data_IF_065782394350
#
_entry.id   IF_065782394350
#
_cell.length_a   1.000
_cell.length_b   1.000
_cell.length_c   1.000
_cell.angle_alpha   90.00
_cell.angle_beta   90.00
_cell.angle_gamma   90.00
#
_symmetry.space_group_name_H-M   'P 1'
#
loop_
_entity.id
_entity.type
_entity.pdbx_description
1 polymer ?
#
# COMPACT_ATOMS: atom_id res chain seq x y z
N UNK A 1 43.05 48.83 -74.16
CA UNK A 1 43.40 50.09 -74.17
C UNK A 1 43.00 50.84 -72.85
N UNK A 2 43.03 51.22 -72.36
CA UNK A 2 42.75 51.65 -70.58
C UNK A 2 42.76 51.02 -69.44
N UNK A 3 43.38 51.02 -68.42
CA UNK A 3 43.78 51.46 -67.25
C UNK A 3 42.65 51.83 -66.86
N UNK A 4 42.29 51.44 -65.21
CA UNK A 4 42.80 51.69 -64.23
C UNK A 4 42.37 50.66 -62.78
N UNK A 5 43.29 50.64 -62.14
CA UNK A 5 43.18 50.34 -60.46
C UNK A 5 41.50 49.52 -60.06
N UNK A 6 41.38 49.05 -58.82
CA UNK A 6 42.12 48.47 -57.68
C UNK A 6 41.49 48.26 -56.62
N UNK A 7 41.23 47.70 -55.99
CA UNK A 7 41.53 47.85 -54.36
C UNK A 7 41.15 46.22 -53.96
N UNK A 8 42.08 45.80 -52.68
CA UNK A 8 42.25 44.39 -52.31
C UNK A 8 41.48 44.58 -50.98
N UNK A 9 40.70 43.66 -50.64
CA UNK A 9 40.25 43.38 -49.64
C UNK A 9 40.11 41.69 -48.97
N UNK A 10 41.33 41.43 -48.38
CA UNK A 10 41.57 40.54 -47.19
C UNK A 10 40.71 39.72 -47.05
N UNK A 11 40.87 38.38 -46.34
CA UNK A 11 40.06 37.45 -45.83
C UNK A 11 39.76 37.60 -44.84
N UNK A 12 38.03 37.13 -44.58
CA UNK A 12 37.44 37.23 -43.62
C UNK A 12 37.44 35.71 -42.63
N UNK A 13 38.46 35.85 -41.38
CA UNK A 13 38.34 34.80 -40.45
C UNK A 13 37.04 35.05 -39.40
N UNK A 14 36.26 33.88 -39.86
CA UNK A 14 35.76 33.79 -38.45
C UNK A 14 35.77 33.80 -37.16
N UNK A 15 35.69 34.75 -36.25
CA UNK A 15 35.77 34.18 -34.93
C UNK A 15 34.21 34.09 -34.70
N UNK A 16 34.30 32.83 -33.68
CA UNK A 16 32.97 31.96 -32.83
C UNK A 16 33.02 32.80 -31.62
N UNK A 17 32.12 33.51 -31.53
CA UNK A 17 31.27 33.49 -29.86
C UNK A 17 31.18 32.71 -29.13
N UNK A 18 31.40 31.90 -28.09
CA UNK A 18 31.27 31.57 -27.39
C UNK A 18 30.68 31.82 -25.83
N UNK A 19 29.05 32.01 -25.86
CA UNK A 19 28.78 32.67 -24.58
C UNK A 19 28.86 31.13 -23.53
N UNK A 20 29.40 32.20 -22.46
CA UNK A 20 29.65 31.01 -21.45
C UNK A 20 28.30 31.08 -20.17
N UNK A 21 27.02 30.49 -20.79
CA UNK A 21 26.24 30.45 -19.65
C UNK A 21 26.77 30.00 -18.45
N UNK A 22 27.13 30.70 -17.15
CA UNK A 22 27.20 30.40 -16.06
C UNK A 22 25.92 29.78 -15.14
N UNK A 23 25.56 28.53 -15.46
CA UNK A 23 24.82 28.04 -14.48
C UNK A 23 24.84 28.23 -12.70
N UNK A 24 23.57 28.99 -12.55
CA UNK A 24 23.28 29.13 -11.11
C UNK A 24 23.18 28.35 -10.30
N UNK A 25 23.92 27.55 -9.25
CA UNK A 25 23.69 26.35 -8.37
C UNK A 25 21.92 26.30 -8.24
N UNK A 26 21.27 25.38 -8.56
CA UNK A 26 20.07 25.17 -7.91
C UNK A 26 20.44 25.13 -6.46
N UNK A 27 19.68 25.70 -5.47
CA UNK A 27 19.57 25.76 -4.42
C UNK A 27 18.88 24.28 -3.97
N UNK A 28 19.41 23.29 -3.45
CA UNK A 28 18.51 21.94 -2.82
C UNK A 28 18.02 22.55 -1.84
N UNK A 29 16.05 22.66 -2.33
CA UNK A 29 15.54 22.91 -1.20
C UNK A 29 15.23 21.41 -0.30
N UNK A 30 15.74 21.59 0.93
CA UNK A 30 15.17 20.70 1.47
C UNK A 30 13.92 20.03 1.53
N UNK A 31 13.92 18.70 1.55
CA UNK A 31 12.80 18.15 1.85
C UNK A 31 11.44 18.55 2.67
N UNK A 32 10.66 18.65 2.44
CA UNK A 32 9.75 19.03 3.49
C UNK A 32 9.24 18.13 4.26
N UNK A 33 9.52 17.86 5.86
CA UNK A 33 9.16 17.14 6.09
C UNK A 33 7.78 16.70 6.71
N UNK A 34 7.32 16.07 6.25
CA UNK A 34 5.76 15.41 6.37
C UNK A 34 5.33 14.48 7.96
N UNK A 35 4.69 15.56 9.16
CA UNK A 35 4.56 15.08 10.46
C UNK A 35 3.21 14.37 10.00
N UNK A 36 2.54 13.02 10.21
CA UNK A 36 1.19 12.10 9.95
C UNK A 36 1.10 12.28 11.70
N UNK A 37 -0.67 12.04 11.25
CA UNK A 37 -1.29 12.21 12.97
C UNK A 37 -1.52 11.19 13.54
N UNK A 38 -0.97 11.12 15.18
CA UNK A 38 -1.29 10.03 15.24
C UNK A 38 -2.67 9.34 15.86
N UNK A 39 -2.82 8.19 16.31
CA UNK A 39 -3.98 7.71 16.62
C UNK A 39 -5.70 7.96 15.76
N UNK A 40 -4.81 7.96 14.47
CA UNK A 40 -5.72 8.33 12.88
C UNK A 40 -5.80 7.02 11.84
N UNK A 41 -5.17 5.98 12.50
CA UNK A 41 -5.21 4.56 11.79
C UNK A 41 -3.86 4.65 11.22
N UNK A 42 -3.14 3.57 10.22
CA UNK A 42 -2.04 3.51 9.64
C UNK A 42 -1.89 4.84 8.68
N UNK A 43 -0.79 5.08 8.75
CA UNK A 43 -0.69 6.03 7.25
C UNK A 43 0.18 5.74 5.79
N UNK A 44 0.48 4.28 5.95
CA UNK A 44 0.92 4.14 4.58
C UNK A 44 0.69 2.46 4.73
N UNK A 45 0.19 1.81 3.69
CA UNK A 45 0.62 0.53 2.99
C UNK A 45 1.83 0.22 2.05
N UNK A 46 3.03 -0.09 2.81
CA UNK A 46 4.52 -0.82 1.78
C UNK A 46 4.45 -2.16 0.79
N UNK A 47 4.14 -1.68 0.06
CA UNK A 47 4.49 -2.79 -1.35
C UNK A 47 5.45 -3.32 -2.23
N UNK A 48 6.07 -4.15 -2.09
CA UNK A 48 7.35 -4.37 -2.47
C UNK A 48 6.37 -5.73 -4.14
N UNK A 49 7.26 -4.45 -5.12
CA UNK A 49 7.22 -5.09 -6.60
C UNK A 49 8.46 -5.49 -7.11
N UNK A 50 8.34 -6.15 -7.94
CA UNK A 50 9.44 -6.61 -8.91
C UNK A 50 9.14 -5.10 -10.09
N UNK A 51 8.76 -4.95 -10.30
CA UNK A 51 8.53 -3.47 -11.42
C UNK A 51 7.49 -2.59 -10.56
N UNK A 52 7.96 -1.35 -10.59
CA UNK A 52 6.93 -0.10 -10.19
C UNK A 52 6.27 0.45 -11.50
N UNK A 53 6.28 0.60 -12.43
CA UNK A 53 5.96 1.07 -13.65
C UNK A 53 4.34 0.70 -13.88
N UNK A 54 4.25 -0.57 -13.74
CA UNK A 54 2.44 -1.02 -14.37
C UNK A 54 1.90 -0.63 -13.04
N UNK A 55 2.09 -0.84 -11.41
CA UNK A 55 1.38 0.11 -10.21
C UNK A 55 1.33 1.44 -10.64
N UNK A 56 2.48 2.50 -10.76
CA UNK A 56 2.76 3.35 -10.96
C UNK A 56 1.29 4.02 -12.13
N UNK A 57 1.43 3.51 -13.17
CA UNK A 57 0.83 4.09 -14.24
C UNK A 57 -1.12 3.57 -13.89
N UNK A 58 -1.32 2.25 -13.23
CA UNK A 58 -2.73 2.18 -12.58
C UNK A 58 -3.19 3.28 -11.95
N UNK A 59 -2.32 3.52 -10.76
CA UNK A 59 -2.43 4.62 -10.22
C UNK A 59 -2.94 5.72 -10.54
N UNK A 60 -1.78 6.54 -11.20
CA UNK A 60 -2.10 8.07 -11.83
C UNK A 60 -2.74 8.28 -13.14
N UNK A 61 -2.92 6.76 -13.96
CA UNK A 61 -3.49 7.05 -15.20
C UNK A 61 -5.04 6.79 -15.36
N UNK A 62 -5.54 5.72 -14.13
CA UNK A 62 -6.75 5.08 -14.22
C UNK A 62 -7.61 5.32 -12.73
N UNK A 63 -6.66 5.57 -11.64
CA UNK A 63 -7.00 5.52 -10.24
C UNK A 63 -7.46 7.14 -9.86
N UNK A 64 -6.56 8.10 -10.95
CA UNK A 64 -6.20 8.99 -10.18
C UNK A 64 -5.82 9.70 -8.77
N UNK A 65 -4.74 8.74 -8.71
CA UNK A 65 -3.83 9.25 -7.68
C UNK A 65 -2.48 10.17 -8.61
N UNK A 66 -1.46 10.06 -7.55
CA UNK A 66 -0.41 11.05 -7.68
C UNK A 66 1.41 10.63 -7.32
N UNK A 67 2.31 10.48 -8.12
CA UNK A 67 3.29 10.27 -7.30
C UNK A 67 3.71 11.03 -6.31
N UNK A 68 4.15 11.20 -5.27
CA UNK A 68 4.43 12.52 -4.31
C UNK A 68 5.80 12.48 -3.96
N UNK A 69 6.69 11.08 -4.65
CA UNK A 69 8.14 11.24 -4.10
C UNK A 69 8.51 9.73 -4.85
N UNK A 70 10.00 9.92 -5.08
CA UNK A 70 10.43 8.82 -5.33
C UNK A 70 11.77 9.01 -4.99
N UNK A 71 12.67 7.61 -5.07
CA UNK A 71 14.24 7.69 -4.21
C UNK A 71 14.69 6.41 -3.45
N UNK A 72 15.47 6.60 -3.47
CA UNK A 72 16.44 5.33 -2.63
C UNK A 72 15.69 4.92 -1.41
N UNK A 73 15.81 4.01 -0.92
CA UNK A 73 15.10 3.56 0.49
C UNK A 73 16.57 3.56 1.23
N UNK A 74 16.83 4.19 1.87
CA UNK A 74 17.60 4.73 2.91
C UNK A 74 18.35 3.49 3.72
N UNK A 75 19.81 3.08 4.01
CA UNK A 75 20.14 1.95 4.54
C UNK A 75 19.66 1.34 6.13
N UNK A 76 19.14 2.63 6.67
CA UNK A 76 18.88 2.36 8.10
C UNK A 76 17.44 1.44 8.12
N UNK A 77 16.78 1.56 7.07
CA UNK A 77 15.30 0.52 6.67
C UNK A 77 15.88 -0.46 6.72
N UNK A 78 16.45 -0.81 5.41
CA UNK A 78 17.02 -1.98 5.18
C UNK A 78 17.84 -2.82 6.56
N UNK A 79 18.38 -2.14 6.85
CA UNK A 79 19.11 -2.74 8.28
C UNK A 79 17.63 -2.93 9.62
N UNK A 80 16.71 -1.88 9.63
CA UNK A 80 15.62 -1.83 10.26
C UNK A 80 14.81 -3.38 10.14
N UNK A 81 14.67 -3.49 8.55
CA UNK A 81 14.05 -4.75 8.46
C UNK A 81 14.95 -6.03 8.26
N UNK A 82 16.32 -6.22 8.87
CA UNK A 82 16.79 -7.05 9.13
C UNK A 82 17.47 -8.00 7.90
N UNK A 83 17.50 -7.39 6.62
CA UNK A 83 17.77 -7.53 5.34
C UNK A 83 19.62 -6.99 5.52
N UNK A 84 20.43 -8.15 4.51
CA UNK A 84 21.79 -7.63 4.60
C UNK A 84 22.18 -6.25 3.96
N UNK A 85 23.37 -6.43 4.03
CA UNK A 85 24.18 -4.99 3.63
C UNK A 85 24.26 -4.92 2.48
N UNK A 86 24.40 -5.89 1.91
CA UNK A 86 24.83 -6.26 -0.09
C UNK A 86 22.90 -5.99 -0.22
N UNK A 87 21.85 -5.87 0.27
CA UNK A 87 20.71 -5.24 -0.18
C UNK A 87 20.70 -3.53 0.00
N UNK A 88 20.26 -3.52 -1.42
CA UNK A 88 19.82 -1.97 -1.49
C UNK A 88 18.22 -1.73 -2.26
N UNK A 89 17.31 -0.54 -2.35
CA UNK A 89 16.33 -0.81 -3.21
C UNK A 89 16.11 0.64 -3.59
N UNK A 90 14.80 0.83 -4.21
CA UNK A 90 13.97 2.07 -4.15
C UNK A 90 12.70 1.81 -3.77
N UNK A 91 12.25 3.33 -4.26
CA UNK A 91 10.52 3.60 -4.01
C UNK A 91 9.75 4.43 -4.33
N UNK A 92 8.90 4.36 -4.77
CA UNK A 92 7.94 5.42 -5.18
C UNK A 92 6.75 5.57 -3.99
N UNK A 93 6.34 6.87 -3.55
CA UNK A 93 5.30 6.97 -2.93
C UNK A 93 4.29 7.48 -3.59
N UNK A 94 3.15 6.76 -3.77
CA UNK A 94 1.71 7.02 -4.52
C UNK A 94 0.46 7.82 -3.15
N UNK A 95 -0.43 8.97 -3.19
CA UNK A 95 -1.04 9.24 -2.78
C UNK A 95 -2.27 9.52 -4.06
N UNK A 96 -3.89 9.85 -2.84
CA UNK A 96 -4.39 10.44 -3.73
C UNK A 96 -4.34 11.44 -3.33
N UNK A 97 -4.86 12.90 -4.44
CA UNK A 97 -4.77 14.33 -4.15
C UNK A 97 -5.30 15.15 -3.21
N UNK A 98 -4.84 15.54 -1.90
CA UNK A 98 -5.63 15.84 -1.07
C UNK A 98 -5.51 14.83 0.22
N UNK A 99 -5.06 13.72 0.11
CA UNK A 99 -5.36 13.04 1.00
C UNK A 99 -3.71 13.07 1.93
N UNK A 100 -3.71 12.97 3.00
CA UNK A 100 -2.62 13.19 4.16
C UNK A 100 -2.32 11.79 4.72
N UNK A 101 -2.90 11.02 4.38
CA UNK A 101 -2.32 9.10 4.43
C UNK A 101 -3.62 8.03 4.08
N UNK A 102 -3.64 7.58 4.28
CA UNK A 102 -3.48 5.85 2.85
C UNK A 102 -2.97 5.88 1.87
N UNK A 103 -1.51 6.36 2.45
CA UNK A 103 -0.67 6.08 1.06
C UNK A 103 -0.35 4.43 0.62
N UNK A 104 0.21 4.38 -0.74
CA UNK A 104 0.82 3.25 -0.90
C UNK A 104 2.55 3.68 -1.48
N UNK A 105 3.36 2.67 -0.75
CA UNK A 105 4.84 2.93 -0.79
C UNK A 105 5.21 1.46 -1.79
N UNK A 106 5.50 1.68 -2.92
CA UNK A 106 5.83 0.76 -3.70
C UNK A 106 7.73 1.03 -3.40
N UNK A 107 7.59 -0.19 -3.54
CA UNK A 107 9.36 -0.63 -3.21
C UNK A 107 10.04 -1.46 -4.20
N UNK A 108 11.24 -1.32 -4.40
CA UNK A 108 11.62 -3.07 -5.14
C UNK A 108 13.55 -2.73 -4.43
N UNK A 109 13.28 -4.09 -4.32
CA UNK A 109 14.82 -4.27 -3.72
C UNK A 109 15.67 -5.36 -4.73
N UNK A 110 16.72 -4.71 -4.76
CA UNK A 110 18.09 -5.23 -5.33
C UNK A 110 18.78 -6.12 -4.17
N UNK A 111 19.87 -7.41 -4.97
CA UNK A 111 20.21 -8.06 -3.86
C UNK A 111 19.61 -8.80 -2.86
N UNK A 112 17.84 -8.89 -2.81
CA UNK A 112 17.32 -9.77 -2.15
C UNK A 112 16.75 -10.45 -3.13
N UNK A 113 17.15 -11.65 -3.24
CA UNK A 113 16.33 -13.57 -3.31
C UNK A 113 14.90 -13.10 -2.58
N UNK A 114 13.72 -12.77 -3.85
CA UNK A 114 12.60 -12.41 -3.05
C UNK A 114 11.66 -13.18 -4.48
N UNK A 115 10.52 -13.85 -4.12
CA UNK A 115 9.53 -14.45 -4.25
C UNK A 115 8.16 -13.50 -3.96
N UNK A 116 7.05 -13.88 -4.77
CA UNK A 116 5.63 -13.25 -3.99
C UNK A 116 5.26 -13.78 -2.91
N UNK A 117 4.84 -13.02 -2.13
CA UNK A 117 3.91 -13.73 -0.92
C UNK A 117 3.01 -14.57 -1.52
N UNK A 118 2.21 -14.10 -2.40
CA UNK A 118 0.82 -14.90 -2.56
C UNK A 118 0.68 -15.14 -4.05
N UNK A 119 1.79 -16.25 -4.65
CA UNK A 119 1.88 -16.31 -5.90
C UNK A 119 0.87 -16.86 -6.86
N UNK A 120 -0.10 -17.59 -5.98
CA UNK A 120 -1.29 -18.60 -6.54
C UNK A 120 -2.34 -18.98 -5.38
N UNK A 121 -2.51 -17.90 -4.51
CA UNK A 121 -2.85 -17.76 -3.55
C UNK A 121 -4.85 -17.97 -4.12
N UNK A 122 -5.41 -18.44 -3.53
CA UNK A 122 -7.04 -18.32 -3.68
C UNK A 122 -7.64 -17.17 -2.26
N UNK A 123 -8.95 -16.71 -2.76
CA UNK A 123 -9.42 -15.70 -1.55
C UNK A 123 -9.38 -16.09 0.12
N UNK A 124 -9.33 -17.89 -0.04
CA UNK A 124 -10.06 -18.45 1.25
C UNK A 124 -7.95 -18.65 1.78
N UNK A 125 -6.73 -18.59 0.83
CA UNK A 125 -5.55 -18.96 1.64
C UNK A 125 -5.34 -17.93 2.65
N UNK A 126 -5.17 -18.39 4.07
CA UNK A 126 -4.68 -17.88 4.62
C UNK A 126 -2.88 -17.21 4.78
N UNK A 127 -2.49 -16.11 5.24
CA UNK A 127 -1.10 -15.52 5.48
C UNK A 127 -1.08 -14.41 4.72
N UNK A 128 -0.32 -13.36 5.92
CA UNK A 128 0.30 -11.83 4.91
C UNK A 128 -1.18 -11.06 4.54
N UNK A 129 -0.61 -10.12 4.28
CA UNK A 129 -1.66 -8.89 4.02
C UNK A 129 -2.37 -10.00 2.38
N UNK A 130 -3.69 -9.64 2.35
CA UNK A 130 -5.04 -10.24 1.09
C UNK A 130 -4.75 -8.90 0.35
N UNK A 131 -5.58 -7.64 0.35
CA UNK A 131 -5.62 -6.71 -0.10
C UNK A 131 -5.40 -5.50 0.46
N UNK A 132 -5.56 -4.32 -0.86
CA UNK A 132 -6.00 -2.92 -0.65
C UNK A 132 -6.99 -2.38 -0.61
N UNK A 133 -7.73 -1.85 0.51
CA UNK A 133 -9.04 -1.50 0.28
C UNK A 133 -9.36 -0.51 -0.56
N UNK A 134 -9.99 -0.11 -1.26
CA UNK A 134 -10.29 1.66 -1.82
C UNK A 134 -12.16 1.57 -2.33
N UNK A 135 -12.45 2.82 -2.04
CA UNK A 135 -13.70 3.61 -2.60
C UNK A 135 -13.59 3.97 -3.81
N UNK A 136 -14.52 3.45 -4.91
CA UNK A 136 -14.93 4.03 -6.22
C UNK A 136 -16.47 4.82 -6.48
N UNK A 137 -16.20 5.62 -7.42
CA UNK A 137 -17.93 5.80 -7.99
C UNK A 137 -18.37 4.91 -9.19
N UNK A 138 -17.28 4.74 -9.51
CA UNK A 138 -17.63 3.13 -10.54
C UNK A 138 -16.66 2.09 -10.52
N UNK A 139 -16.49 1.41 -9.88
CA UNK A 139 -15.94 0.25 -9.83
C UNK A 139 -15.80 -0.77 -11.12
N UNK A 140 -16.82 -0.42 -11.77
CA UNK A 140 -17.23 -1.48 -13.07
C UNK A 140 -15.99 -0.97 -13.97
N UNK A 141 -15.54 0.46 -14.28
CA UNK A 141 -15.21 0.67 -14.78
C UNK A 141 -13.54 0.54 -14.79
N UNK A 142 -13.12 0.46 -13.38
CA UNK A 142 -11.88 0.18 -12.73
C UNK A 142 -11.33 -1.36 -12.94
N UNK A 143 -12.18 -1.84 -13.11
CA UNK A 143 -12.72 -3.37 -13.65
C UNK A 143 -12.05 -3.69 -15.07
N UNK A 144 -12.91 -2.88 -16.24
CA UNK A 144 -12.11 -2.93 -17.30
C UNK A 144 -11.00 -2.41 -17.66
N UNK A 145 -10.57 -1.14 -16.87
CA UNK A 145 -9.42 -0.76 -17.42
C UNK A 145 -8.13 -1.42 -17.09
N UNK A 146 -8.38 -2.26 -15.70
CA UNK A 146 -7.60 -3.31 -15.19
C UNK A 146 -7.60 -4.27 -16.09
N UNK A 147 -8.24 -5.41 -16.60
CA UNK A 147 -8.45 -6.39 -17.78
C UNK A 147 -7.58 -5.62 -18.53
N UNK A 148 -8.33 -4.54 -19.58
CA UNK A 148 -7.05 -3.80 -20.18
C UNK A 148 -5.65 -3.97 -20.29
N UNK A 149 -5.04 -3.83 -19.22
CA UNK A 149 -3.35 -4.12 -19.12
C UNK A 149 -3.60 -5.06 -18.95
N UNK A 150 -3.86 -6.22 -18.98
CA UNK A 150 -3.73 -7.81 -18.96
C UNK A 150 -4.03 -8.71 -17.45
N UNK A 151 -4.68 -7.72 -16.44
CA UNK A 151 -4.25 -7.84 -15.00
C UNK A 151 -6.29 -8.87 -15.17
N UNK A 152 -5.80 -9.62 -13.78
CA UNK A 152 -7.26 -10.87 -13.88
C UNK A 152 -8.12 -10.03 -12.70
N UNK A 153 -8.80 -10.72 -12.10
CA UNK A 153 -9.76 -10.29 -11.23
C UNK A 153 -9.96 -11.50 -10.22
N UNK A 154 -10.68 -11.96 -8.79
CA UNK A 154 -10.87 -12.79 -8.01
C UNK A 154 -12.56 -12.82 -8.40
N UNK A 155 -13.77 -12.10 -8.65
CA UNK A 155 -14.61 -12.09 -8.95
C UNK A 155 -14.66 -10.85 -10.39
N UNK A 156 -16.20 -10.83 -10.85
CA UNK A 156 -16.60 -9.78 -11.95
C UNK A 156 -17.18 -8.75 -10.95
N UNK A 157 -17.60 -7.95 -10.81
CA UNK A 157 -17.93 -6.69 -10.39
C UNK A 157 -19.52 -7.30 -9.70
N UNK A 158 -19.28 -7.58 -8.16
CA UNK A 158 -20.96 -8.06 -7.72
C UNK A 158 -21.11 -7.17 -6.70
N UNK A 159 -22.68 -6.88 -7.15
CA UNK A 159 -23.41 -6.14 -5.84
C UNK A 159 -24.21 -7.43 -5.11
N UNK A 160 -23.97 -6.62 -3.46
CA UNK A 160 -24.51 -7.15 -2.34
C UNK A 160 -24.57 -6.14 -1.40
N UNK A 161 -25.03 -6.83 -0.17
CA UNK A 161 -26.21 -5.70 0.58
C UNK A 161 -25.07 -5.95 1.93
N UNK A 162 -24.75 -4.92 2.80
CA UNK A 162 -23.85 -5.25 3.74
C UNK A 162 -24.13 -4.05 5.46
N UNK A 163 -24.83 -4.02 6.06
CA UNK A 163 -24.72 -3.59 7.09
C UNK A 163 -25.76 -1.69 6.54
N UNK A 164 -26.84 -2.16 5.78
CA UNK A 164 -28.01 -1.61 5.55
C UNK A 164 -27.44 -0.60 4.24
N UNK A 165 -26.44 -0.35 3.85
CA UNK A 165 -25.94 -0.60 2.31
C UNK A 165 -26.29 -1.50 1.28
N UNK A 166 -26.74 -0.58 -0.13
CA UNK A 166 -26.39 -1.76 -1.33
C UNK A 166 -24.74 -1.29 -1.87
N UNK A 167 -23.85 -2.27 -2.06
CA UNK A 167 -22.39 -2.12 -2.72
C UNK A 167 -22.26 -2.76 -3.80
N UNK A 168 -21.38 -2.44 -4.33
CA UNK A 168 -20.94 -3.35 -5.88
C UNK A 168 -19.30 -3.29 -5.13
N UNK A 169 -18.99 -4.65 -5.47
CA UNK A 169 -17.31 -4.60 -4.75
C UNK A 169 -16.47 -5.49 -6.41
N UNK A 170 -15.12 -5.26 -6.73
CA UNK A 170 -14.32 -6.20 -7.91
C UNK A 170 -13.49 -6.16 -6.92
N UNK A 171 -12.13 -7.30 -6.92
CA UNK A 171 -11.02 -7.54 -5.94
C UNK A 171 -10.30 -7.64 -7.76
N UNK A 172 -9.64 -6.76 -8.05
CA UNK A 172 -8.60 -7.10 -9.11
C UNK A 172 -7.13 -7.46 -8.63
N UNK A 173 -6.15 -8.15 -9.50
CA UNK A 173 -5.30 -9.18 -9.10
C UNK A 173 -4.19 -8.59 -10.20
N UNK A 174 -3.28 -7.51 -10.09
CA UNK A 174 -2.06 -6.88 -10.45
C UNK A 174 -0.80 -8.05 -10.26
N UNK A 175 0.15 -7.52 -10.82
CA UNK A 175 1.73 -8.00 -11.14
C UNK A 175 1.89 -8.09 -9.31
N UNK A 176 2.99 -9.39 -9.36
CA UNK A 176 3.27 -9.83 -7.82
C UNK A 176 2.35 -10.36 -6.86
N UNK A 177 0.84 -10.31 -7.64
CA UNK A 177 0.13 -11.04 -6.74
C UNK A 177 -0.41 -10.16 -5.65
N UNK A 178 -0.13 -9.18 -5.93
CA UNK A 178 -1.03 -7.46 -4.94
C UNK A 178 -2.54 -7.50 -5.53
N UNK A 179 -2.99 -7.44 -4.76
CA UNK A 179 -4.76 -7.31 -5.03
C UNK A 179 -5.21 -5.94 -4.29
N UNK A 180 -6.31 -5.28 -5.54
CA UNK A 180 -6.85 -4.29 -4.63
C UNK A 180 -8.12 -4.23 -4.76
N UNK A 181 -9.08 -4.07 -3.57
CA UNK A 181 -10.39 -4.56 -3.31
C UNK A 181 -11.44 -2.97 -3.53
N UNK A 182 -12.34 -2.76 -4.57
CA UNK A 182 -12.71 -1.68 -5.24
C UNK A 182 -14.37 -1.59 -4.99
N UNK A 183 -14.32 -0.95 -3.75
CA UNK A 183 -15.58 -0.80 -3.46
C UNK A 183 -16.43 0.40 -3.61
N UNK A 184 -17.86 0.36 -4.58
CA UNK A 184 -18.85 1.83 -4.51
C UNK A 184 -20.20 1.23 -3.66
N UNK A 185 -20.29 2.47 -3.22
CA UNK A 185 -21.76 2.88 -2.45
C UNK A 185 -22.45 2.92 -3.77
N UNK A 186 -23.41 1.94 -4.07
CA UNK A 186 -24.23 1.99 -4.66
C UNK A 186 -25.67 3.12 -4.16
N UNK A 187 -26.25 2.44 -3.15
CA UNK A 187 -27.32 3.16 -2.23
C UNK A 187 -27.18 2.93 -0.66
N UNK A 188 -26.99 4.33 -0.28
CA UNK A 188 -27.26 5.51 -0.18
C UNK A 188 -25.94 5.99 -0.73
N UNK A 189 -25.42 6.93 -1.44
CA UNK A 189 -24.59 7.47 -1.86
C UNK A 189 -23.37 7.81 -0.61
N UNK A 190 -22.17 7.41 -1.03
CA UNK A 190 -21.24 7.77 -0.05
C UNK A 190 -21.00 9.57 -0.09
N UNK A 191 -21.48 9.98 1.18
CA UNK A 191 -20.83 11.65 1.60
C UNK A 191 -19.38 11.57 2.15
N UNK A 192 -19.00 12.58 1.79
CA UNK A 192 -17.93 13.25 1.68
C UNK A 192 -16.96 12.55 1.07
N UNK A 193 -17.10 11.76 0.06
CA UNK A 193 -15.98 11.01 -1.08
C UNK A 193 -16.11 11.49 -2.42
N UNK A 194 -17.20 12.51 -2.88
CA UNK A 194 -17.97 12.74 -4.21
C UNK A 194 -16.39 13.31 -5.05
N UNK A 195 -15.41 13.99 -4.23
CA UNK A 195 -14.78 14.38 -5.12
C UNK A 195 -13.66 13.11 -5.49
N UNK A 196 -13.89 11.93 -5.59
CA UNK A 196 -13.01 10.59 -6.01
C UNK A 196 -13.06 10.78 -7.72
N UNK A 197 -11.51 10.76 -8.05
CA UNK A 197 -11.30 10.61 -9.26
C UNK A 197 -10.78 8.76 -9.49
N UNK A 198 -11.72 8.39 -9.90
CA UNK A 198 -11.03 6.82 -9.95
C UNK A 198 -11.33 6.21 -8.24
N UNK A 199 -10.24 5.96 -7.89
CA UNK A 199 -10.03 5.38 -6.17
C UNK A 199 -9.89 6.39 -5.36
N UNK A 200 -10.29 6.43 -4.14
CA UNK A 200 -9.94 7.04 -3.21
C UNK A 200 -8.25 6.46 -2.48
N UNK A 201 -7.93 6.95 -1.40
CA UNK A 201 -6.76 6.39 -0.30
C UNK A 201 -7.42 5.44 -0.01
N UNK A 202 -6.35 4.04 0.12
CA UNK A 202 -6.27 3.26 0.82
C UNK A 202 -6.68 3.26 2.13
N UNK A 203 -8.35 2.60 3.02
CA UNK A 203 -8.85 2.98 4.08
C UNK A 203 -8.81 1.83 4.50
N UNK A 204 -8.45 0.68 4.54
CA UNK A 204 -8.51 -1.10 5.12
C UNK A 204 -7.91 -1.78 4.16
N UNK A 205 -7.11 -2.64 4.94
CA UNK A 205 -6.10 -3.71 4.52
C UNK A 205 -7.00 -5.35 4.79
N UNK A 206 -6.73 -6.16 3.74
CA UNK A 206 -7.28 -7.22 4.80
C UNK A 206 -6.60 -8.00 4.78
N UNK A 207 -6.67 -9.31 5.43
CA UNK A 207 -5.60 -10.77 5.87
C UNK A 207 -7.33 -12.05 5.53
N UNK A 208 -6.30 -13.10 5.03
CA UNK A 208 -6.86 -14.17 5.13
C UNK A 208 -6.30 -15.02 6.01
N UNK A 209 -7.23 -15.68 7.47
CA UNK A 209 -6.79 -16.18 9.03
C UNK A 209 -7.48 -17.56 8.48
N UNK A 210 -6.28 -18.55 8.94
CA UNK A 210 -6.80 -20.51 9.25
C UNK A 210 -7.48 -20.16 10.93
N UNK A 211 -7.02 -18.85 12.04
CA UNK A 211 -7.65 -18.47 13.05
C UNK A 211 -7.88 -17.39 13.25
N UNK A 212 -8.62 -17.19 13.10
CA UNK A 212 -10.09 -16.12 13.65
C UNK A 212 -9.36 -15.08 14.98
N UNK A 213 -9.74 -15.72 15.94
CA UNK A 213 -9.48 -15.40 17.52
C UNK A 213 -8.38 -15.36 17.59
N UNK A 214 -7.19 -15.88 17.29
CA UNK A 214 -5.88 -15.37 17.32
C UNK A 214 -5.40 -14.07 16.57
N UNK A 215 -5.22 -13.79 15.47
CA UNK A 215 -5.65 -12.36 14.42
C UNK A 215 -5.57 -11.85 15.32
N UNK A 216 -7.42 -11.34 15.68
CA UNK A 216 -8.23 -10.81 16.16
C UNK A 216 -7.78 -10.23 17.78
N UNK A 217 -7.42 -10.73 18.40
CA UNK A 217 -6.71 -10.93 19.45
C UNK A 217 -5.02 -9.90 19.06
N UNK A 218 -4.13 -10.66 18.36
CA UNK A 218 -3.29 -9.75 18.59
C UNK A 218 -3.62 -8.09 18.05
N UNK A 219 -4.25 -8.23 17.15
CA UNK A 219 -4.71 -6.65 16.87
C UNK A 219 -5.80 -5.83 17.61
N UNK A 220 -6.71 -6.48 18.67
CA UNK A 220 -7.18 -5.65 19.42
C UNK A 220 -6.32 -5.76 20.95
N UNK A 221 -5.83 -6.76 21.20
CA UNK A 221 -5.64 -7.12 22.84
C UNK A 221 -4.04 -6.29 22.98
N UNK A 222 -3.02 -7.00 21.33
CA UNK A 222 -1.97 -6.67 21.47
C UNK A 222 -1.04 -4.98 21.04
N UNK A 223 -2.27 -4.74 19.86
CA UNK A 223 -1.80 -3.55 19.38
C UNK A 223 -2.71 -2.30 19.87
N UNK A 224 -3.87 -2.83 20.57
CA UNK A 224 -4.87 -1.12 20.91
C UNK A 224 -6.20 -1.21 20.38
N UNK A 225 -6.10 -1.97 19.26
CA UNK A 225 -7.39 -1.68 18.11
C UNK A 225 -8.73 -2.01 18.73
N UNK A 226 -9.86 -1.20 18.37
CA UNK A 226 -10.96 -1.04 18.65
C UNK A 226 -11.72 -2.34 16.90
N UNK A 227 -12.71 -2.19 17.16
CA UNK A 227 -13.73 -3.13 16.38
C UNK A 227 -15.15 -2.66 16.03
N UNK A 228 -15.23 -2.04 14.71
CA UNK A 228 -16.60 -1.37 13.99
C UNK A 228 -17.80 -2.66 14.17
N UNK A 229 -16.71 -3.85 13.59
CA UNK A 229 -17.90 -5.06 12.97
C UNK A 229 -16.91 -6.27 13.60
N UNK A 230 -17.39 -6.87 13.89
CA UNK A 230 -17.70 -8.42 14.64
C UNK A 230 -18.47 -9.41 14.68
N UNK A 231 -18.55 -10.13 13.25
CA UNK A 231 -19.38 -11.69 13.16
C UNK A 231 -19.16 -11.82 11.70
N UNK A 232 -20.52 -13.35 11.32
CA UNK A 232 -20.18 -14.21 10.92
C UNK A 232 -21.29 -13.49 9.33
N UNK A 233 -21.13 -13.02 7.93
CA UNK A 233 -21.62 -12.75 6.37
C UNK A 233 -22.30 -14.74 5.95
N UNK A 234 -23.19 -14.57 5.49
CA UNK A 234 -23.62 -15.86 4.87
C UNK A 234 -24.75 -15.23 3.97
N UNK A 235 -24.32 -15.68 2.92
CA UNK A 235 -24.97 -15.53 1.66
C UNK A 235 -26.40 -16.40 1.12
N UNK A 236 -27.80 -15.52 1.59
CA UNK A 236 -29.00 -16.83 2.27
C UNK A 236 -29.43 -17.28 1.00
N UNK A 237 -28.58 -17.26 -0.28
CA UNK A 237 -29.46 -17.61 -2.17
C UNK A 237 -27.88 -18.12 -2.67
N UNK A 238 -27.81 -18.93 -3.25
CA UNK A 238 -26.81 -19.43 -3.96
C UNK A 238 -26.40 -18.14 -5.16
N UNK A 239 -24.99 -17.43 -4.95
CA UNK A 239 -25.00 -16.40 -5.83
C UNK A 239 -23.04 -16.53 -6.36
N UNK A 240 -22.29 -15.90 -7.16
CA UNK A 240 -21.54 -15.30 -7.13
C UNK A 240 -20.99 -14.30 -5.86
N UNK A 241 -19.60 -14.76 -5.35
CA UNK A 241 -19.17 -13.91 -4.14
C UNK A 241 -18.23 -13.09 -4.54
N UNK A 242 -17.77 -11.91 -3.87
CA UNK A 242 -16.69 -11.13 -3.83
C UNK A 242 -15.40 -11.83 -3.97
N UNK A 243 -15.76 -13.14 -3.37
CA UNK A 243 -14.08 -13.58 -3.39
C UNK A 243 -13.85 -14.72 -4.17
N UNK A 244 -14.96 -15.39 -5.13
CA UNK A 244 -14.62 -16.04 -5.91
C UNK A 244 -14.90 -17.23 -5.41
N UNK A 245 -15.67 -17.47 -4.26
CA UNK A 245 -15.97 -18.46 -4.04
C UNK A 245 -16.66 -19.39 -5.08
N UNK A 246 -17.20 -20.91 -5.35
CA UNK A 246 -17.86 -21.71 -6.11
C UNK A 246 -19.49 -21.26 -5.54
N UNK A 247 -20.37 -21.11 -6.37
CA UNK A 247 -21.65 -20.51 -6.34
C UNK A 247 -22.13 -21.29 -4.97
N UNK A 248 -22.58 -22.57 -5.21
CA UNK A 248 -22.75 -23.91 -4.85
C UNK A 248 -22.41 -23.77 -3.19
N UNK A 249 -21.32 -23.38 -3.01
CA UNK A 249 -20.99 -23.26 -1.16
C UNK A 249 -21.15 -21.33 -0.83
N UNK A 250 -21.45 -20.37 -1.57
CA UNK A 250 -22.25 -19.44 -1.03
C UNK A 250 -22.60 -19.32 0.00
N UNK A 251 -23.86 -20.27 0.35
CA UNK A 251 -24.67 -20.17 1.32
C UNK A 251 -24.17 -21.45 2.42
N UNK A 252 -22.99 -22.23 2.40
CA UNK A 252 -23.00 -23.13 3.37
C UNK A 252 -21.11 -23.14 3.56
N UNK A 253 -20.62 -21.71 3.39
CA UNK A 253 -19.26 -21.49 3.97
C UNK A 253 -19.41 -19.94 4.69
N UNK A 254 -19.53 -19.79 5.75
CA UNK A 254 -19.97 -18.67 6.59
C UNK A 254 -18.50 -17.88 6.04
N UNK A 255 -18.67 -16.37 6.23
CA UNK A 255 -17.22 -15.49 5.99
C UNK A 255 -17.43 -15.25 7.35
N UNK A 256 -16.57 -15.32 8.47
CA UNK A 256 -16.61 -14.78 9.54
C UNK A 256 -15.51 -13.67 9.75
N UNK A 257 -15.67 -12.06 9.90
CA UNK A 257 -14.72 -11.29 9.84
C UNK A 257 -14.84 -10.35 10.96
N UNK A 258 -13.46 -9.31 10.98
CA UNK A 258 -14.00 -8.59 12.18
C UNK A 258 -13.23 -7.21 11.52
N UNK A 259 -13.51 -6.07 11.06
CA UNK A 259 -12.83 -5.16 11.39
C UNK A 259 -12.44 -3.85 12.19
N UNK A 260 -11.34 -3.67 12.13
CA UNK A 260 -10.70 -3.75 13.38
C UNK A 260 -10.38 -1.95 12.84
N UNK A 261 -10.05 -1.39 14.23
CA UNK A 261 -9.14 0.09 13.83
C UNK A 261 -8.84 0.63 14.88
N UNK A 262 -7.96 1.84 14.51
CA UNK A 262 -7.07 1.91 15.99
C UNK A 262 -7.71 3.39 16.18
N UNK A 263 -8.63 3.72 15.43
CA UNK A 263 -9.35 4.63 16.46
C UNK A 263 -11.08 4.67 15.35
N UNK A 264 -12.08 5.19 16.17
CA UNK A 264 -13.20 5.40 15.34
C UNK A 264 -13.07 6.49 14.19
N UNK A 265 -13.74 5.63 12.89
CA UNK A 265 -13.42 5.93 11.22
C UNK A 265 -13.11 5.16 10.61
N UNK A 266 -12.76 5.40 9.32
CA UNK A 266 -12.66 4.54 7.90
C UNK A 266 -11.39 4.27 7.56
N UNK A 267 -10.83 4.67 8.47
CA UNK A 267 -9.05 5.31 7.84
C UNK A 267 -8.37 4.50 8.87
N UNK A 268 -7.33 3.70 8.32
CA UNK A 268 -6.45 2.65 8.56
C UNK A 268 -6.71 1.61 9.30
N UNK A 269 -8.01 1.14 8.84
CA UNK A 269 -8.38 -0.25 9.50
C UNK A 269 -7.90 -1.65 9.15
N UNK A 270 -8.07 -2.74 9.21
CA UNK A 270 -7.65 -3.72 9.09
C UNK A 270 -8.78 -4.63 9.02
N UNK A 271 -9.48 -5.37 8.44
CA UNK A 271 -10.36 -6.19 8.24
C UNK A 271 -9.90 -7.98 8.17
N UNK A 272 -10.12 -8.57 9.27
CA UNK A 272 -9.66 -10.18 9.31
C UNK A 272 -10.81 -11.03 8.90
N UNK A 273 -10.31 -12.19 8.03
CA UNK A 273 -11.58 -12.93 7.03
C UNK A 273 -11.02 -13.98 7.48
N UNK A 274 -12.16 -15.10 7.58
CA UNK A 274 -11.82 -16.57 7.77
C UNK A 274 -12.88 -17.43 6.89
N UNK A 275 -12.95 -17.86 5.93
CA UNK A 275 -13.89 -18.90 5.31
C UNK A 275 -13.74 -20.26 6.19
N UNK A 276 -15.02 -20.17 7.05
CA UNK A 276 -14.98 -21.35 7.98
C UNK A 276 -15.68 -22.36 7.17
N UNK A 277 -15.28 -23.61 7.27
CA UNK A 277 -14.92 -24.63 6.37
C UNK A 277 -14.16 -24.77 5.61
N UNK A 278 -13.66 -23.94 5.02
CA UNK A 278 -12.78 -24.04 4.06
C UNK A 278 -11.07 -23.96 4.53
N UNK A 279 -10.28 -25.22 3.43
CA UNK A 279 -8.90 -24.93 4.09
C UNK A 279 -7.49 -24.50 2.90
N UNK A 280 -7.09 -23.87 2.93
CA UNK A 280 -6.17 -23.25 1.93
C UNK A 280 -4.49 -23.37 2.56
N UNK A 281 -4.07 -23.22 1.14
CA UNK A 281 -2.42 -22.99 1.34
C UNK A 281 -1.89 -22.04 2.22
N UNK A 282 -1.00 -22.07 3.30
CA UNK A 282 -0.61 -21.04 4.40
C UNK A 282 0.19 -20.55 3.68
N UNK A 283 0.78 -18.81 3.57
CA UNK A 283 1.45 -17.84 2.91
C UNK A 283 2.40 -17.19 3.95
N UNK A 284 1.90 -17.67 4.90
CA UNK A 284 2.54 -16.84 6.54
C UNK A 284 3.89 -16.64 6.61
N UNK A 285 4.40 -18.03 6.34
CA UNK A 285 5.73 -17.77 6.17
C UNK A 285 6.51 -17.08 4.89
N UNK A 286 5.71 -16.51 3.84
CA UNK A 286 6.27 -15.61 2.95
C UNK A 286 6.36 -14.61 3.27
N UNK A 287 5.27 -14.15 4.15
CA UNK A 287 5.18 -12.75 4.39
C UNK A 287 6.68 -11.92 5.07
N UNK A 288 7.75 -11.35 4.54
CA UNK A 288 9.05 -10.81 4.93
C UNK A 288 9.14 -9.69 4.36
N UNK A 289 9.79 -8.84 4.57
CA UNK A 289 10.48 -7.27 3.98
C UNK A 289 10.97 -7.87 2.71
N UNK A 290 11.77 -9.08 2.52
CA UNK A 290 12.06 -9.66 1.31
C UNK A 290 10.97 -10.04 -0.22
N UNK A 291 10.10 -10.59 0.35
CA UNK A 291 9.02 -11.17 -0.48
C UNK A 291 8.38 -10.13 -0.95
N UNK A 292 7.31 -10.03 -2.47
CA UNK A 292 6.78 -8.89 -3.34
C UNK A 292 5.44 -9.44 -2.63
N UNK A 293 4.63 -8.48 -3.21
CA UNK A 293 3.11 -8.24 -2.54
C UNK A 293 2.98 -7.32 -1.26
N UNK A 294 1.52 -7.39 -0.65
CA UNK A 294 1.78 -6.15 0.24
C UNK A 294 2.50 -6.50 1.67
N UNK A 295 3.19 -5.89 1.69
CA UNK A 295 4.54 -6.61 2.78
C UNK A 295 3.97 -5.83 4.41
N UNK A 296 3.51 -4.69 4.68
CA UNK A 296 3.33 -4.16 5.78
C UNK A 296 2.21 -3.18 5.76
N UNK A 297 1.76 -2.40 7.12
CA UNK A 297 0.98 -1.32 7.48
C UNK A 297 1.98 -0.34 8.22
N UNK A 298 1.88 0.96 8.28
CA UNK A 298 2.97 1.76 8.90
C UNK A 298 2.07 2.25 10.00
N UNK A 299 1.55 2.35 11.39
CA UNK A 299 1.39 3.09 11.96
C UNK A 299 2.35 4.47 12.52
N UNK A 300 1.83 5.66 12.44
CA UNK A 300 2.40 6.68 13.40
C UNK A 300 1.95 6.62 14.94
N UNK A 301 3.03 6.42 15.84
CA UNK A 301 2.75 6.54 17.19
C UNK A 301 3.05 7.49 17.92
N UNK A 302 2.43 8.19 19.29
CA UNK A 302 2.80 9.23 19.82
C UNK A 302 4.54 8.64 20.43
N UNK A 303 4.70 7.50 21.52
CA UNK A 303 5.64 7.11 21.48
C UNK A 303 5.82 5.45 21.42
N UNK A 304 7.30 4.90 21.09
CA UNK A 304 7.30 3.58 20.11
C UNK A 304 7.58 2.86 21.34
N UNK A 305 8.18 3.61 22.65
CA UNK A 305 8.54 2.37 23.57
C UNK A 305 7.41 2.34 24.21
N UNK A 306 5.91 2.79 24.20
CA UNK A 306 4.63 2.65 25.46
C UNK A 306 4.25 1.91 24.16
N UNK A 307 3.91 1.80 22.63
CA UNK A 307 3.49 1.13 21.99
C UNK A 307 4.44 -0.34 21.96
N UNK A 308 5.54 -0.78 21.90
CA UNK A 308 6.66 -1.58 22.13
C UNK A 308 5.79 -2.95 23.47
N UNK A 309 5.95 -2.06 24.52
CA UNK A 309 5.25 -2.34 25.84
C UNK A 309 4.34 -3.24 25.86
N UNK A 310 3.25 -2.61 25.39
CA UNK A 310 2.06 -3.04 25.36
C UNK A 310 1.68 -4.25 24.51
N UNK A 311 2.51 -4.30 23.30
CA UNK A 311 2.83 -5.65 22.80
C UNK A 311 3.51 -6.65 23.13
N UNK A 312 4.66 -6.21 23.76
CA UNK A 312 4.96 -6.82 24.86
C UNK A 312 4.74 -7.79 25.66
N UNK A 313 4.13 -7.05 26.58
CA UNK A 313 3.27 -6.97 27.95
C UNK A 313 1.93 -8.48 27.29
N UNK A 314 1.62 -8.56 26.34
CA UNK A 314 0.89 -9.77 25.59
C UNK A 314 1.20 -10.59 25.08
N UNK A 315 2.94 -10.70 24.65
CA UNK A 315 3.61 -11.57 24.60
C UNK A 315 4.07 -11.54 23.02
N UNK A 316 3.80 -10.37 22.29
CA UNK A 316 3.93 -10.09 21.08
C UNK A 316 5.49 -10.01 20.74
N UNK A 317 6.66 -10.60 20.23
CA UNK A 317 7.74 -10.35 19.94
C UNK A 317 8.31 -8.99 19.01
N UNK A 318 8.78 -7.62 19.84
CA UNK A 318 8.61 -6.74 18.84
C UNK A 318 10.33 -6.62 18.33
N UNK A 319 10.43 -5.92 17.22
CA UNK A 319 11.73 -5.94 16.80
C UNK A 319 12.11 -4.85 16.36
N UNK A 320 12.58 -3.89 17.41
CA UNK A 320 12.56 -2.40 17.29
C UNK A 320 13.87 -1.96 17.18
N UNK A 321 14.57 -1.26 15.98
CA UNK A 321 15.78 -0.45 15.77
C UNK A 321 16.60 -0.12 17.07
N UNK A 322 17.74 -0.13 16.65
CA UNK A 322 18.35 0.39 17.88
C UNK A 322 18.95 2.16 17.85
N UNK A 323 18.80 2.33 16.40
CA UNK A 323 18.99 3.98 15.66
C UNK A 323 18.06 4.32 15.49
N UNK A 324 18.44 5.56 15.00
CA UNK A 324 16.97 6.28 14.02
C UNK A 324 17.08 5.79 12.84
N UNK A 325 15.64 5.18 12.41
CA UNK A 325 15.90 5.43 10.57
C UNK A 325 15.09 6.71 10.14
N UNK A 326 15.78 6.36 8.47
CA UNK A 326 15.49 8.09 8.24
C UNK A 326 14.59 7.27 7.02
N UNK A 327 12.99 7.83 7.29
CA UNK A 327 12.15 7.04 6.39
C UNK A 327 11.26 8.66 5.41
N UNK A 328 11.68 8.47 4.17
CA UNK A 328 10.65 9.97 3.33
C UNK A 328 9.32 10.10 3.44
N UNK A 329 8.83 11.13 3.17
CA UNK A 329 8.63 11.75 4.02
C UNK A 329 9.04 12.58 5.36
N UNK A 330 8.40 11.20 5.78
CA UNK A 330 8.59 11.66 7.60
C UNK A 330 10.38 12.31 8.68
N UNK A 331 11.18 11.87 7.96
CA UNK A 331 12.49 12.11 8.20
C UNK A 331 13.03 11.16 8.97
N UNK A 332 13.81 11.72 10.05
CA UNK A 332 14.33 10.41 11.49
C UNK A 332 13.11 10.10 12.14
N UNK A 333 13.46 8.66 11.87
CA UNK A 333 11.81 8.00 13.17
C UNK A 333 12.61 7.11 13.81
N UNK A 334 11.78 6.90 15.31
CA UNK A 334 12.19 6.01 15.64
C UNK A 334 11.02 4.68 15.30
N UNK A 335 11.77 3.62 15.20
CA UNK A 335 10.79 2.56 14.41
C UNK A 335 11.32 1.22 15.18
N UNK A 336 9.76 0.74 15.09
CA UNK A 336 9.75 -1.13 15.40
C UNK A 336 8.51 -1.74 14.98
N UNK A 337 8.46 -2.98 14.61
CA UNK A 337 7.77 -3.79 13.82
C UNK A 337 7.43 -4.93 14.48
N UNK A 338 6.15 -5.49 14.32
CA UNK A 338 5.59 -6.67 15.15
C UNK A 338 5.53 -7.62 13.63
N UNK A 339 5.17 -8.75 14.43
CA UNK A 339 4.78 -9.95 13.02
C UNK A 339 3.14 -10.52 13.80
N UNK A 340 2.14 -11.05 12.90
CA UNK A 340 1.36 -11.43 13.53
C UNK A 340 0.92 -12.94 13.06
N UNK A 341 0.05 -13.73 13.75
CA UNK A 341 0.04 -15.11 13.96
C UNK A 341 0.02 -15.55 12.72
N UNK A 342 -0.58 -14.67 11.32
CA UNK A 342 -0.37 -15.34 9.90
C UNK A 342 0.41 -14.35 9.86
N UNK A 343 1.26 -13.77 9.70
CA UNK A 343 2.56 -13.52 9.46
C UNK A 343 2.40 -11.77 8.71
N UNK A 344 1.12 -11.17 8.72
CA UNK A 344 1.29 -9.90 8.75
C UNK A 344 2.13 -8.89 9.51
N UNK A 345 2.77 -8.29 8.91
CA UNK A 345 4.12 -7.17 9.54
C UNK A 345 2.90 -5.82 9.68
N UNK A 346 3.15 -5.46 10.84
CA UNK A 346 3.03 -4.12 11.42
C UNK A 346 4.20 -3.23 11.97
N UNK A 347 4.28 -1.89 11.06
CA UNK A 347 5.45 -1.11 11.34
C UNK A 347 4.45 -0.05 12.19
N UNK A 348 5.42 0.13 13.05
CA UNK A 348 5.20 1.50 14.00
C UNK A 348 6.43 2.39 14.12
N UNK A 349 6.03 3.91 13.74
CA UNK A 349 7.14 4.75 13.84
C UNK A 349 6.53 6.12 14.80
N UNK A 350 8.05 6.90 15.15
CA UNK A 350 7.67 7.97 16.13
C UNK A 350 8.36 8.84 15.26
N UNK A 351 7.95 10.18 14.69
CA UNK A 351 8.50 10.95 14.27
C UNK A 351 10.07 11.88 15.26
N UNK A 352 10.83 11.74 15.26
CA UNK A 352 11.90 12.69 15.61
C UNK A 352 12.00 14.14 15.43
N UNK A 353 11.63 14.69 16.47
CA UNK A 353 11.81 16.12 16.47
C UNK A 353 13.14 16.80 17.30
N UNK A 354 14.05 17.32 16.46
CA UNK A 354 15.18 17.68 16.75
C UNK A 354 15.28 18.74 17.79
#
# INVERSE_FOLDING_TARGET
MGKLMGHDITKRSLLGTTLALAASPAMATTPSVFTPVTGKGWQEAVVHVANPGPWVEFFTQDAGWQAAGRGGIDRSVIAAWGLPASVSGSEVILRNPGDDKGWVRLITLTGANSQPIRPAAQAWDPGGWFSLMTRSRDATALYNKAIARGWTAYNSPQEFNFGGVALKNVVIRGPDGVNIAIYERVSPKLVGWETITGISRVFNVMTMVADFEAERKFFQDGLGFGAWFVGDYEDTTPVATNFGLPVNLSTTTPRRSAILWESEGEDGRVEVMRFVGLEGVDQSQRSTFANRGIVSVRIPVADINVWAARARAKGIEVRQSSDLVTIAPYGRVRHAWVRSPHGNLVEAFQTHRP
#
